data_IF_036119684039
#
_entry.id   IF_036119684039
#
_cell.length_a   1.000
_cell.length_b   1.000
_cell.length_c   1.000
_cell.angle_alpha   90.00
_cell.angle_beta   90.00
_cell.angle_gamma   90.00
#
_symmetry.space_group_name_H-M   'P 1'
#
loop_
_entity.id
_entity.type
_entity.pdbx_description
1 polymer ?
#
# COMPACT_ATOMS: atom_id res chain seq x y z
N UNK A 1 -20.47 4.82 14.12
CA UNK A 1 -19.50 3.89 13.47
C UNK A 1 -19.74 4.33 11.96
N UNK A 2 -18.48 4.40 11.23
CA UNK A 2 -18.13 4.71 9.85
C UNK A 2 -17.28 4.11 9.96
N UNK A 3 -17.32 3.01 8.33
CA UNK A 3 -16.55 2.46 7.80
C UNK A 3 -15.76 2.70 6.47
N UNK A 4 -14.93 3.43 6.45
CA UNK A 4 -14.02 3.69 5.05
C UNK A 4 -14.70 5.02 4.51
N UNK A 5 -15.23 6.03 5.47
CA UNK A 5 -16.24 7.30 5.26
C UNK A 5 -15.40 7.90 4.11
N UNK A 6 -14.46 8.34 4.06
CA UNK A 6 -13.54 8.96 2.52
C UNK A 6 -13.47 7.95 1.18
N UNK A 7 -14.23 6.94 1.26
CA UNK A 7 -13.77 6.04 -0.14
C UNK A 7 -15.25 7.11 -0.89
N UNK A 8 -14.78 6.86 -2.33
CA UNK A 8 -15.77 7.31 -3.18
C UNK A 8 -16.08 9.10 -3.11
N UNK A 9 -15.55 9.78 -2.04
CA UNK A 9 -16.09 11.16 -1.80
C UNK A 9 -14.85 11.84 -3.05
N UNK A 10 -14.91 13.04 -3.32
CA UNK A 10 -14.19 13.74 -3.84
C UNK A 10 -13.47 14.72 -2.65
N UNK A 11 -12.24 15.49 -2.98
CA UNK A 11 -11.46 16.48 -2.46
C UNK A 11 -12.29 16.86 -1.58
N UNK A 12 -13.07 17.84 -1.86
CA UNK A 12 -13.68 18.97 -1.37
C UNK A 12 -15.01 17.85 -0.14
N UNK A 13 -15.12 17.19 -1.05
CA UNK A 13 -16.26 16.45 0.43
C UNK A 13 -15.46 15.98 1.83
N UNK A 14 -14.37 15.40 1.00
CA UNK A 14 -13.45 14.79 2.40
C UNK A 14 -12.85 15.95 3.55
N UNK A 15 -12.73 17.16 3.18
CA UNK A 15 -12.80 18.03 3.57
C UNK A 15 -13.03 18.46 4.66
N UNK A 16 -14.61 18.67 3.94
CA UNK A 16 -15.48 19.40 4.74
C UNK A 16 -15.77 18.19 5.89
N UNK A 17 -15.93 16.41 5.58
CA UNK A 17 -16.45 15.65 6.25
C UNK A 17 -15.25 15.73 7.42
N UNK A 18 -14.12 15.95 7.38
CA UNK A 18 -12.77 15.89 8.25
C UNK A 18 -13.04 17.13 9.41
N UNK A 19 -13.59 18.53 8.78
CA UNK A 19 -14.10 19.64 9.33
C UNK A 19 -15.33 19.33 10.33
N UNK A 20 -16.14 18.65 9.97
CA UNK A 20 -17.59 18.54 10.38
C UNK A 20 -17.18 16.88 11.47
N UNK A 21 -16.43 16.07 11.43
CA UNK A 21 -16.43 15.14 12.08
C UNK A 21 -15.08 15.91 13.40
N UNK A 22 -14.44 16.46 13.34
CA UNK A 22 -13.04 17.46 13.94
C UNK A 22 -14.24 18.10 15.10
N UNK A 23 -15.14 18.67 14.64
CA UNK A 23 -16.30 19.46 15.73
C UNK A 23 -17.23 18.55 16.37
N UNK A 24 -17.29 17.42 15.91
CA UNK A 24 -18.53 16.43 16.77
C UNK A 24 -18.33 15.80 17.68
N UNK A 25 -18.92 16.31 18.85
CA UNK A 25 -19.15 16.24 20.28
C UNK A 25 -19.28 14.64 21.10
N UNK A 26 -19.93 13.87 19.69
CA UNK A 26 -20.32 12.60 19.68
C UNK A 26 -19.12 11.39 20.14
N UNK A 27 -19.39 10.28 20.48
CA UNK A 27 -18.21 8.85 20.33
C UNK A 27 -18.46 8.84 19.10
N UNK A 28 -17.44 8.50 18.64
CA UNK A 28 -16.83 8.65 17.24
C UNK A 28 -15.73 6.97 16.84
N UNK A 29 -16.40 6.09 16.32
CA UNK A 29 -15.78 4.79 15.91
C UNK A 29 -15.43 4.58 14.23
N UNK A 30 -14.19 5.03 13.81
CA UNK A 30 -14.22 4.82 12.32
C UNK A 30 -13.00 3.97 11.76
N UNK A 31 -13.11 3.29 10.94
CA UNK A 31 -12.28 2.48 10.13
C UNK A 31 -11.90 3.43 9.10
N UNK A 32 -10.40 3.66 8.32
CA UNK A 32 -10.09 4.18 7.33
C UNK A 32 -9.00 3.71 7.52
N UNK A 33 -8.36 3.87 5.75
CA UNK A 33 -6.95 3.78 5.53
C UNK A 33 -6.16 5.29 5.10
N UNK A 34 -6.64 6.08 5.13
CA UNK A 34 -6.55 7.28 5.25
C UNK A 34 -5.79 8.01 5.74
N UNK A 35 -4.73 8.26 6.20
CA UNK A 35 -3.49 8.41 7.14
C UNK A 35 -3.78 9.95 7.83
N UNK A 36 -4.11 10.75 6.53
CA UNK A 36 -4.44 11.72 6.71
C UNK A 36 -5.53 12.66 7.37
N UNK A 37 -6.53 11.60 6.87
CA UNK A 37 -8.20 11.79 7.65
C UNK A 37 -7.59 11.18 9.31
N UNK A 38 -7.32 10.06 9.44
CA UNK A 38 -7.15 9.97 10.69
C UNK A 38 -6.13 10.67 11.84
N UNK A 39 -5.27 11.47 10.92
CA UNK A 39 -4.39 12.47 11.75
C UNK A 39 -5.36 13.59 12.36
N UNK A 40 -6.36 14.22 11.49
CA UNK A 40 -7.09 15.45 11.62
C UNK A 40 -8.23 14.91 12.62
N UNK A 41 -8.80 13.73 12.19
CA UNK A 41 -10.39 13.10 13.02
C UNK A 41 -10.04 13.09 14.78
N UNK A 42 -9.36 11.86 14.59
CA UNK A 42 -9.12 10.88 15.41
C UNK A 42 -7.82 11.18 16.83
N UNK A 43 -8.07 10.65 18.11
CA UNK A 43 -7.42 10.86 19.03
C UNK A 43 -6.87 9.84 19.73
N UNK A 44 -7.49 8.63 19.22
CA UNK A 44 -6.86 7.57 19.87
C UNK A 44 -6.77 6.27 18.54
N UNK A 45 -5.70 5.02 18.11
CA UNK A 45 -5.97 4.51 17.07
C UNK A 45 -5.86 3.03 18.01
N UNK A 46 -7.33 2.32 17.56
CA UNK A 46 -7.14 0.85 17.75
C UNK A 46 -6.44 -0.09 17.05
N UNK A 47 -5.35 -0.42 17.25
CA UNK A 47 -4.63 -1.45 16.38
C UNK A 47 -4.65 -2.81 16.36
N UNK A 48 -5.21 -3.46 15.40
CA UNK A 48 -5.63 -5.44 15.50
C UNK A 48 -4.12 -5.77 14.88
N UNK A 49 -3.84 -6.44 15.67
CA UNK A 49 -2.46 -7.46 15.21
C UNK A 49 -2.61 -8.49 15.96
N UNK A 50 -2.57 -10.02 15.15
CA UNK A 50 -1.83 -11.38 15.50
C UNK A 50 -3.47 -11.39 17.29
N UNK A 51 -4.53 -10.86 16.36
CA UNK A 51 -6.30 -11.69 17.08
C UNK A 51 -5.85 -10.93 18.23
N UNK A 52 -4.99 -9.56 18.44
CA UNK A 52 -5.07 -8.57 20.09
C UNK A 52 -5.25 -7.32 19.44
N UNK A 53 -6.47 -6.37 20.28
CA UNK A 53 -6.53 -5.11 19.82
C UNK A 53 -5.99 -4.29 20.87
N UNK A 54 -4.61 -3.11 20.28
CA UNK A 54 -3.77 -2.73 21.22
C UNK A 54 -4.56 -1.09 21.07
N UNK A 55 -4.74 -0.46 22.08
CA UNK A 55 -4.78 1.17 21.92
C UNK A 55 -3.86 1.79 22.05
N UNK A 56 -3.62 3.05 21.40
CA UNK A 56 -2.58 3.88 21.34
C UNK A 56 -3.14 5.36 21.41
N UNK A 57 -2.40 6.20 21.88
CA UNK A 57 -3.03 7.49 22.35
C UNK A 57 -2.44 8.27 21.10
N UNK A 58 -3.33 9.10 20.57
CA UNK A 58 -2.88 10.21 19.56
C UNK A 58 -3.49 9.52 17.86
N UNK A 59 -2.91 10.61 16.85
CA UNK A 59 -3.77 10.38 15.31
C UNK A 59 -2.07 9.12 15.10
N UNK A 60 -2.62 8.74 13.76
CA UNK A 60 -2.02 7.96 12.89
C UNK A 60 -0.29 7.83 12.72
N UNK A 61 0.30 9.19 12.77
CA UNK A 61 1.65 9.69 12.80
C UNK A 61 2.03 9.55 14.87
N UNK A 62 1.58 9.39 15.76
CA UNK A 62 1.96 9.04 16.65
C UNK A 62 1.71 7.52 16.86
N UNK A 63 0.83 6.56 16.54
CA UNK A 63 1.11 5.30 16.24
C UNK A 63 1.97 5.17 15.73
N UNK A 64 2.33 5.27 14.65
CA UNK A 64 3.53 5.00 13.65
C UNK A 64 4.57 4.67 14.91
N UNK A 65 4.52 5.57 15.46
CA UNK A 65 6.21 6.44 15.81
C UNK A 65 6.20 5.28 17.08
N UNK A 66 4.87 4.83 18.09
CA UNK A 66 4.66 4.50 19.21
C UNK A 66 4.67 3.10 18.33
N UNK A 67 4.31 1.93 17.63
CA UNK A 67 4.49 1.11 16.90
C UNK A 67 5.95 1.02 16.80
N UNK A 68 6.86 1.80 15.82
CA UNK A 68 8.18 1.38 15.95
C UNK A 68 8.48 1.41 16.70
N UNK A 69 8.79 2.18 17.83
CA UNK A 69 9.58 2.47 19.04
C UNK A 69 9.31 0.78 19.72
N UNK A 70 8.13 0.24 20.00
CA UNK A 70 7.78 -0.88 20.58
C UNK A 70 8.42 -1.96 19.91
N UNK A 71 8.54 -2.28 18.27
CA UNK A 71 8.56 -2.99 17.55
C UNK A 71 10.54 -3.06 17.51
N UNK A 72 11.23 -1.85 17.73
CA UNK A 72 12.68 -1.46 18.04
C UNK A 72 12.99 -2.19 19.43
N UNK A 73 12.56 -1.76 20.64
CA UNK A 73 12.59 -2.42 21.65
C UNK A 73 12.32 -4.46 21.83
N UNK A 74 11.49 -4.78 21.23
CA UNK A 74 10.91 -5.97 21.03
C UNK A 74 12.16 -6.68 20.61
N UNK A 75 12.38 -6.21 19.27
CA UNK A 75 13.82 -6.46 18.53
C UNK A 75 15.00 -6.99 19.37
N UNK A 76 15.36 -5.74 20.17
CA UNK A 76 16.46 -5.86 21.01
C UNK A 76 16.38 -6.48 22.00
N UNK A 77 15.61 -6.45 22.78
CA UNK A 77 14.96 -7.75 24.11
C UNK A 77 15.42 -9.29 23.35
N UNK A 78 14.76 -9.53 22.18
CA UNK A 78 15.08 -10.48 21.49
C UNK A 78 16.51 -10.90 21.32
N UNK A 79 17.27 -9.80 20.85
CA UNK A 79 18.77 -10.21 19.98
C UNK A 79 19.26 -10.66 21.59
N UNK A 80 18.92 -9.79 22.59
CA UNK A 80 19.84 -9.96 24.29
C UNK A 80 19.50 -11.01 24.31
N UNK A 81 18.25 -11.73 24.45
CA UNK A 81 18.06 -12.92 25.34
C UNK A 81 18.64 -13.91 24.25
N UNK A 82 19.09 -13.83 22.53
CA UNK A 82 19.51 -14.72 21.65
C UNK A 82 21.47 -14.95 22.41
N UNK A 83 21.61 -13.95 22.26
CA UNK A 83 22.97 -13.98 22.85
C UNK A 83 23.45 -14.25 24.25
N UNK A 84 22.10 -14.29 25.44
CA UNK A 84 22.29 -15.06 26.61
C UNK A 84 22.28 -16.32 26.56
N UNK A 85 20.80 -17.10 25.53
CA UNK A 85 20.81 -18.27 25.21
C UNK A 85 21.64 -19.00 24.56
N UNK A 86 22.62 -18.43 23.47
CA UNK A 86 23.92 -18.95 22.76
C UNK A 86 25.03 -18.71 24.07
N UNK A 87 25.30 -18.09 24.92
CA UNK A 87 26.23 -18.16 25.82
C UNK A 87 25.93 -19.24 26.69
N UNK A 88 24.83 -19.20 27.67
CA UNK A 88 24.73 -20.23 28.30
C UNK A 88 24.62 -21.84 27.70
N UNK A 89 24.20 -21.98 26.66
CA UNK A 89 24.67 -23.34 25.48
C UNK A 89 25.64 -23.81 25.36
N UNK A 90 26.45 -22.58 24.96
CA UNK A 90 28.24 -22.92 25.31
C UNK A 90 28.64 -23.68 26.19
N UNK A 91 28.44 -22.72 27.30
CA UNK A 91 28.94 -23.54 28.77
C UNK A 91 28.31 -24.56 28.89
N UNK A 92 26.97 -24.99 28.70
CA UNK A 92 26.46 -26.45 28.95
C UNK A 92 27.22 -27.56 27.87
N UNK A 93 27.38 -26.78 26.99
CA UNK A 93 28.25 -27.46 26.12
C UNK A 93 29.45 -28.30 26.18
N UNK A 94 30.23 -27.14 26.79
CA UNK A 94 31.63 -27.06 27.46
C UNK A 94 31.82 -28.20 28.60
N UNK A 95 31.16 -28.29 29.23
CA UNK A 95 31.24 -28.45 30.57
C UNK A 95 30.54 -29.60 30.74
N UNK A 96 29.15 -30.57 29.76
CA UNK A 96 28.50 -31.19 30.34
C UNK A 96 29.44 -32.78 30.98
N UNK A 97 30.03 -32.64 30.38
CA UNK A 97 30.57 -34.02 30.38
C UNK A 97 31.62 -34.06 31.48
N UNK A 98 31.94 -32.82 32.52
CA UNK A 98 32.98 -32.77 33.27
C UNK A 98 32.21 -32.74 34.43
N UNK A 99 32.81 -34.23 35.22
CA UNK A 99 31.65 -34.51 36.64
C UNK A 99 32.12 -32.67 37.72
N UNK A 100 32.91 -32.92 37.67
CA UNK A 100 33.39 -31.57 39.16
C UNK A 100 32.33 -30.35 38.80
N UNK A 101 32.16 -30.09 36.86
CA UNK A 101 30.83 -29.06 36.86
C UNK A 101 29.44 -28.92 36.65
N UNK A 102 29.52 -30.78 36.82
CA UNK A 102 28.21 -30.73 36.36
C UNK A 102 27.03 -30.38 37.29
N UNK A 103 26.65 -30.14 38.34
CA UNK A 103 26.14 -29.28 39.24
C UNK A 103 25.37 -27.71 38.66
N UNK A 104 26.93 -26.99 38.34
CA UNK A 104 27.07 -26.06 37.88
C UNK A 104 25.83 -26.08 36.33
N UNK A 105 26.22 -26.79 35.36
CA UNK A 105 25.81 -27.40 33.99
C UNK A 105 24.07 -27.57 33.94
N UNK A 106 23.59 -28.34 34.68
CA UNK A 106 22.68 -28.25 35.36
C UNK A 106 21.80 -27.64 35.66
N UNK A 107 22.27 -26.47 36.31
CA UNK A 107 21.56 -25.45 36.60
C UNK A 107 21.26 -24.67 35.78
N UNK A 108 22.29 -24.37 34.94
CA UNK A 108 22.11 -23.69 33.60
C UNK A 108 21.08 -24.19 32.40
N UNK A 109 21.07 -25.72 32.38
CA UNK A 109 20.18 -26.26 31.45
C UNK A 109 18.78 -25.63 32.38
N UNK A 110 18.30 -25.98 33.37
CA UNK A 110 16.91 -25.07 34.25
C UNK A 110 17.27 -23.32 33.82
N UNK A 111 18.31 -23.03 33.90
CA UNK A 111 17.99 -21.80 33.32
C UNK A 111 17.43 -21.25 31.90
N UNK A 112 17.79 -22.03 30.76
CA UNK A 112 17.57 -22.22 29.76
C UNK A 112 16.31 -22.58 29.36
N UNK A 113 16.04 -23.64 30.21
CA UNK A 113 14.35 -24.34 30.26
C UNK A 113 13.56 -23.04 30.77
N UNK A 114 13.59 -22.18 31.62
CA UNK A 114 13.24 -21.80 32.14
C UNK A 114 12.70 -20.09 31.32
N UNK A 115 13.58 -19.71 30.51
CA UNK A 115 13.48 -18.85 29.73
C UNK A 115 12.38 -18.96 28.70
N UNK A 116 11.26 -17.70 28.97
CA UNK A 116 10.07 -17.76 28.40
C UNK A 116 10.84 -17.30 26.67
N UNK A 117 10.20 -17.71 25.52
CA UNK A 117 10.68 -17.32 24.20
C UNK A 117 10.03 -15.77 23.61
N UNK A 118 10.98 -15.00 24.09
CA UNK A 118 10.59 -13.62 23.30
C UNK A 118 10.17 -13.76 21.79
N UNK A 119 9.53 -13.98 21.19
CA UNK A 119 9.27 -13.78 19.67
C UNK A 119 10.12 -12.88 19.10
N UNK A 120 10.38 -12.92 17.95
CA UNK A 120 11.00 -12.08 17.07
C UNK A 120 10.69 -10.54 16.79
N UNK A 121 10.46 -9.22 16.61
CA UNK A 121 9.50 -8.51 16.21
C UNK A 121 9.47 -8.87 15.03
N UNK A 122 8.02 -8.85 14.45
CA UNK A 122 7.79 -9.75 12.53
C UNK A 122 7.39 -7.91 12.27
N UNK A 123 8.50 -7.74 12.08
CA UNK A 123 8.75 -6.59 10.89
C UNK A 123 8.60 -7.29 9.45
N UNK A 124 7.42 -6.93 9.18
CA UNK A 124 6.88 -6.97 7.22
C UNK A 124 7.84 -6.75 6.73
N UNK A 125 8.64 -7.89 6.20
CA UNK A 125 9.65 -7.21 5.01
C UNK A 125 9.30 -6.69 3.82
N UNK A 126 9.45 -5.57 3.90
CA UNK A 126 8.55 -4.52 2.87
C UNK A 126 8.87 -5.31 1.57
N UNK A 127 7.60 -5.90 0.73
CA UNK A 127 7.56 -6.24 -0.67
C UNK A 127 8.30 -5.49 -1.52
N UNK A 128 9.60 -5.80 -2.08
CA UNK A 128 10.39 -4.48 -3.03
C UNK A 128 10.44 -5.41 -4.38
N UNK A 129 9.87 -5.22 -5.26
CA UNK A 129 10.12 -5.42 -6.67
C UNK A 129 11.06 -3.96 -7.47
N UNK A 130 11.23 -4.29 -8.73
CA UNK A 130 12.01 -3.47 -9.56
C UNK A 130 10.47 -3.29 -11.54
N UNK A 131 10.32 -2.28 -11.45
CA UNK A 131 9.65 -2.52 -13.20
C UNK A 131 11.12 -2.44 -14.05
N UNK A 132 10.86 -3.55 -14.72
CA UNK A 132 11.82 -3.13 -15.80
C UNK A 132 12.22 -1.81 -16.97
N UNK A 133 13.39 -1.31 -17.29
CA UNK A 133 13.29 -0.15 -17.80
C UNK A 133 12.66 -0.38 -19.53
N UNK A 134 11.90 1.02 -19.24
CA UNK A 134 11.34 1.16 -20.28
C UNK A 134 12.01 1.64 -21.79
N UNK A 135 11.93 0.80 -23.04
CA UNK A 135 12.90 1.46 -24.15
C UNK A 135 12.68 2.63 -24.41
N UNK A 136 12.92 3.17 -25.48
CA UNK A 136 13.02 4.49 -25.93
C UNK A 136 11.26 5.00 -26.36
N UNK A 137 10.44 5.64 -25.55
CA UNK A 137 9.32 6.26 -25.62
C UNK A 137 9.43 7.43 -26.45
N UNK A 138 8.13 7.34 -27.72
CA UNK A 138 7.94 8.48 -28.68
C UNK A 138 7.60 9.66 -27.71
N UNK A 139 7.94 10.66 -28.03
CA UNK A 139 7.93 12.36 -27.80
C UNK A 139 7.10 13.24 -29.18
N UNK A 140 5.85 13.21 -28.64
CA UNK A 140 5.31 13.27 -27.49
C UNK A 140 5.09 12.08 -27.43
N UNK A 141 3.73 11.44 -26.24
CA UNK A 141 3.21 9.92 -26.07
C UNK A 141 2.06 10.06 -26.51
N UNK A 142 1.02 11.01 -26.08
CA UNK A 142 -0.14 11.37 -26.63
C UNK A 142 -0.66 12.71 -26.62
N UNK A 143 -1.00 13.10 -27.84
CA UNK A 143 -1.76 14.71 -27.74
C UNK A 143 -3.11 14.55 -28.00
N UNK A 144 -3.55 16.00 -27.31
CA UNK A 144 -5.33 16.51 -27.47
C UNK A 144 -4.96 17.14 -28.76
N UNK A 145 -6.03 17.45 -29.55
CA UNK A 145 -5.60 18.75 -30.12
C UNK A 145 -7.11 19.26 -30.23
N UNK A 146 -7.89 19.93 -29.58
CA UNK A 146 -9.40 20.69 -29.52
C UNK A 146 -10.09 19.56 -29.40
N UNK A 147 -9.49 18.48 -28.58
CA UNK A 147 -10.70 17.19 -28.27
C UNK A 147 -11.48 17.63 -27.73
N UNK A 148 -12.74 16.84 -27.73
CA UNK A 148 -14.06 16.51 -27.05
C UNK A 148 -14.36 14.97 -27.06
N UNK A 149 -15.15 14.90 -25.87
CA UNK A 149 -15.65 13.30 -25.56
C UNK A 149 -16.69 13.43 -24.77
N UNK A 150 -17.44 12.57 -24.84
CA UNK A 150 -19.19 12.68 -23.91
C UNK A 150 -19.64 10.88 -24.39
N UNK A 151 -20.72 10.95 -24.27
CA UNK A 151 -21.48 9.33 -23.93
C UNK A 151 -22.65 10.16 -24.72
N UNK A 152 -23.15 9.57 -26.06
CA UNK A 152 -24.65 9.65 -26.77
C UNK A 152 -23.55 10.58 -27.46
N UNK A 153 -25.04 11.85 -27.79
CA UNK A 153 -24.72 13.27 -28.43
C UNK A 153 -24.50 14.41 -27.46
N UNK A 154 -24.17 13.93 -26.13
CA UNK A 154 -23.34 14.98 -25.27
C UNK A 154 -21.86 15.03 -24.69
N UNK A 155 -21.73 15.94 -25.30
CA UNK A 155 -19.91 16.14 -24.65
C UNK A 155 -19.80 16.69 -23.37
N UNK A 156 -18.96 15.25 -22.56
CA UNK A 156 -18.90 15.88 -21.34
C UNK A 156 -17.65 16.84 -21.06
N UNK A 157 -16.72 16.48 -21.96
CA UNK A 157 -15.58 17.76 -22.12
C UNK A 157 -14.97 18.00 -23.68
N UNK A 158 -14.70 19.54 -23.47
CA UNK A 158 -15.01 19.85 -25.43
C UNK A 158 -13.60 20.50 -24.86
N UNK A 159 -13.20 21.21 -26.20
CA UNK A 159 -11.89 22.28 -26.43
C UNK A 159 -10.63 21.58 -25.44
N UNK A 160 -10.29 20.29 -25.62
CA UNK A 160 -9.49 20.23 -24.44
C UNK A 160 -8.05 20.10 -25.21
N UNK A 161 -6.73 20.66 -24.63
CA UNK A 161 -5.59 20.72 -25.66
C UNK A 161 -4.89 20.05 -24.33
N UNK A 162 -4.11 18.83 -24.67
CA UNK A 162 -3.20 18.13 -24.13
C UNK A 162 -1.92 17.22 -24.48
N UNK A 163 -0.57 18.07 -23.93
CA UNK A 163 0.17 16.57 -24.73
C UNK A 163 0.71 16.27 -23.14
N UNK A 164 1.18 14.81 -23.42
CA UNK A 164 1.88 14.04 -22.25
C UNK A 164 3.20 13.57 -23.36
N UNK A 165 4.41 14.11 -22.16
CA UNK A 165 5.41 13.81 -22.40
C UNK A 165 6.33 12.42 -21.96
N UNK A 166 6.92 11.61 -22.13
CA UNK A 166 7.98 10.66 -21.74
C UNK A 166 8.20 11.45 -19.89
N UNK A 167 8.06 10.92 -19.05
CA UNK A 167 8.34 11.34 -17.30
C UNK A 167 7.93 12.17 -17.22
N UNK A 168 6.74 12.98 -17.53
CA UNK A 168 5.63 13.58 -16.76
C UNK A 168 5.13 13.18 -16.12
N UNK A 169 4.31 13.08 -14.62
CA UNK A 169 3.56 12.73 -13.55
C UNK A 169 2.54 13.57 -13.62
N UNK A 170 1.21 13.11 -13.68
CA UNK A 170 -0.01 14.49 -14.02
C UNK A 170 -1.16 14.06 -13.11
N UNK A 171 -1.40 14.56 -11.68
CA UNK A 171 -2.24 14.43 -11.44
C UNK A 171 -3.81 15.34 -12.09
N UNK A 172 -4.71 14.36 -12.07
CA UNK A 172 -6.11 14.60 -12.31
C UNK A 172 -6.94 14.93 -11.16
N UNK A 173 -7.23 15.98 -11.01
CA UNK A 173 -8.07 16.78 -9.83
C UNK A 173 -9.33 16.91 -10.23
N UNK A 174 -10.87 17.32 -10.05
CA UNK A 174 -11.97 17.91 -9.79
C UNK A 174 -13.16 17.23 -9.08
N UNK A 175 -14.10 17.93 -8.93
CA UNK A 175 -15.32 17.29 -8.19
C UNK A 175 -15.70 16.38 -8.89
N UNK A 176 -16.47 15.10 -8.42
CA UNK A 176 -16.86 13.50 -8.57
C UNK A 176 -18.02 14.35 -9.87
N UNK A 177 -18.19 13.54 -10.98
CA UNK A 177 -19.03 13.61 -12.04
C UNK A 177 -18.33 15.29 -12.98
N UNK A 178 -17.53 15.66 -12.36
CA UNK A 178 -16.37 16.58 -13.80
C UNK A 178 -15.85 15.61 -15.14
N UNK A 179 -16.08 14.53 -15.09
CA UNK A 179 -15.77 13.96 -16.57
C UNK A 179 -13.54 13.19 -16.28
N UNK A 180 -13.83 13.38 -14.82
CA UNK A 180 -12.51 12.80 -15.13
C UNK A 180 -11.97 11.33 -15.53
N UNK A 181 -13.13 10.43 -15.29
CA UNK A 181 -12.72 8.86 -15.67
C UNK A 181 -13.27 8.92 -17.62
N UNK A 182 -14.21 9.91 -17.89
CA UNK A 182 -14.42 9.97 -19.22
C UNK A 182 -13.08 10.16 -19.81
N UNK A 183 -12.09 11.66 -19.51
CA UNK A 183 -10.91 11.96 -19.74
C UNK A 183 -9.76 10.53 -20.07
N UNK A 184 -9.77 9.94 -18.89
CA UNK A 184 -9.13 8.45 -18.53
C UNK A 184 -9.11 7.54 -19.81
N UNK A 185 -10.80 7.49 -19.82
CA UNK A 185 -11.68 6.62 -21.13
C UNK A 185 -10.82 6.83 -22.56
N UNK A 186 -10.84 8.24 -22.28
CA UNK A 186 -10.55 8.90 -24.14
C UNK A 186 -8.59 8.93 -23.97
N UNK A 187 -8.07 9.24 -23.31
CA UNK A 187 -6.62 8.59 -22.84
C UNK A 187 -6.33 7.61 -23.00
N UNK A 188 -6.64 6.52 -22.71
CA UNK A 188 -6.93 4.76 -22.66
C UNK A 188 -7.07 4.59 -24.34
N UNK A 189 -8.06 5.21 -25.06
CA UNK A 189 -8.15 4.84 -26.15
C UNK A 189 -9.89 3.95 -25.93
N UNK A 190 -10.24 3.50 -24.57
CA UNK A 190 -11.54 3.26 -24.45
C UNK A 190 -12.85 4.06 -24.93
N UNK A 191 -12.84 5.65 -25.07
CA UNK A 191 -13.58 6.27 -26.04
C UNK A 191 -12.77 6.69 -26.90
N UNK A 192 -13.73 6.75 -28.44
CA UNK A 192 -13.03 8.06 -29.21
C UNK A 192 -13.56 9.50 -29.18
N UNK A 193 -13.11 10.25 -29.39
CA UNK A 193 -13.25 11.86 -29.22
C UNK A 193 -14.47 11.69 -30.36
N UNK A 194 -15.34 12.63 -29.61
CA UNK A 194 -16.89 13.23 -30.52
C UNK A 194 -16.40 14.55 -31.92
N UNK A 195 -15.09 15.22 -31.20
CA UNK A 195 -14.68 16.32 -31.91
C UNK A 195 -12.72 16.29 -31.90
N UNK A 196 -12.21 17.11 -32.29
CA UNK A 196 -11.09 17.19 -32.62
C UNK A 196 -10.33 15.96 -33.08
N UNK A 197 -8.64 15.70 -32.17
CA UNK A 197 -8.12 14.88 -32.54
C UNK A 197 -6.92 14.56 -31.45
N UNK A 198 -7.21 12.88 -31.25
CA UNK A 198 -6.35 12.35 -30.11
C UNK A 198 -5.07 11.74 -31.23
N UNK A 199 -3.80 11.81 -30.59
CA UNK A 199 -2.94 11.23 -31.59
C UNK A 199 -2.17 10.91 -30.37
N UNK A 200 -1.30 8.99 -30.58
CA UNK A 200 -0.85 8.61 -30.17
C UNK A 200 0.98 8.98 -30.70
N UNK A 201 2.00 8.40 -30.03
CA UNK A 201 3.30 8.68 -30.38
C UNK A 201 3.40 6.89 -31.02
N UNK A 202 4.25 6.89 -31.81
CA UNK A 202 4.33 5.30 -32.51
C UNK A 202 5.06 4.27 -31.73
N UNK A 203 4.61 3.65 -31.09
CA UNK A 203 5.14 2.18 -30.58
C UNK A 203 4.67 2.66 -29.06
N UNK A 204 3.95 3.20 -28.70
CA UNK A 204 3.29 3.63 -27.33
C UNK A 204 2.41 2.60 -27.07
N UNK A 205 3.29 1.63 -25.72
CA UNK A 205 2.48 0.70 -24.94
C UNK A 205 1.58 1.31 -24.01
N UNK A 206 0.11 1.56 -23.70
CA UNK A 206 -0.13 2.28 -22.37
C UNK A 206 -0.87 0.96 -21.75
N UNK A 207 -0.65 1.13 -20.00
CA UNK A 207 -1.03 0.68 -19.43
C UNK A 207 -2.67 1.23 -18.53
N UNK A 208 -3.68 0.37 -18.07
CA UNK A 208 -4.39 1.35 -17.56
C UNK A 208 -5.31 0.20 -16.30
N UNK A 209 -4.90 0.84 -15.43
CA UNK A 209 -5.74 0.17 -13.72
C UNK A 209 -6.55 0.87 -13.60
N UNK A 210 -7.64 0.01 -13.73
CA UNK A 210 -9.44 0.65 -13.54
C UNK A 210 -9.24 0.55 -12.24
N UNK A 211 -10.40 1.65 -11.55
CA UNK A 211 -10.97 1.27 -10.25
C UNK A 211 -12.04 0.59 -9.80
N UNK A 212 -12.25 -0.09 -11.24
CA UNK A 212 -12.90 -1.55 -10.62
C UNK A 212 -12.27 -2.87 -11.32
N UNK A 213 -11.20 -3.05 -10.89
CA UNK A 213 -10.15 -4.08 -11.47
C UNK A 213 -11.13 -5.38 -12.37
N UNK A 214 -12.12 -6.05 -11.88
CA UNK A 214 -12.64 -7.36 -11.55
C UNK A 214 -13.66 -7.07 -13.52
N UNK A 215 -13.88 -5.77 -13.47
CA UNK A 215 -14.49 -5.94 -15.09
C UNK A 215 -13.56 -6.31 -16.10
N UNK A 216 -12.34 -6.02 -15.73
CA UNK A 216 -11.31 -6.54 -16.97
C UNK A 216 -10.57 -7.79 -16.56
N UNK A 217 -10.67 -8.54 -15.47
CA UNK A 217 -10.50 -9.79 -15.03
C UNK A 217 -10.85 -10.89 -15.76
N UNK A 218 -10.96 -11.88 -16.17
CA UNK A 218 -11.61 -13.24 -16.90
C UNK A 218 -11.36 -14.04 -15.16
N UNK A 219 -12.33 -14.35 -14.67
CA UNK A 219 -12.96 -14.98 -13.54
C UNK A 219 -12.50 -16.02 -13.26
N UNK A 220 -12.42 -17.08 -14.77
CA UNK A 220 -11.94 -18.36 -15.47
C UNK A 220 -10.20 -19.13 -15.16
N UNK A 221 -9.35 -17.29 -15.50
CA UNK A 221 -8.00 -17.16 -15.44
C UNK A 221 -7.67 -17.31 -13.92
N UNK A 222 -6.51 -17.73 -13.94
CA UNK A 222 -5.72 -17.42 -12.76
C UNK A 222 -4.54 -16.40 -12.85
N UNK A 223 -4.43 -15.74 -11.47
CA UNK A 223 -3.64 -14.66 -11.92
C UNK A 223 -2.08 -14.77 -12.48
N UNK A 224 -1.57 -15.85 -12.44
CA UNK A 224 -0.59 -16.01 -13.49
C UNK A 224 -1.02 -16.22 -15.25
N UNK A 225 -1.90 -16.72 -15.44
CA UNK A 225 -2.45 -16.63 -16.38
C UNK A 225 -2.88 -15.55 -17.20
N UNK A 226 -3.15 -14.59 -16.32
CA UNK A 226 -3.37 -12.76 -16.67
C UNK A 226 -2.19 -12.25 -16.63
N UNK A 227 -1.51 -12.53 -16.10
CA UNK A 227 0.36 -12.43 -16.15
C UNK A 227 1.06 -12.82 -17.64
N UNK A 228 0.80 -13.96 -17.71
CA UNK A 228 1.56 -14.47 -19.17
C UNK A 228 0.71 -13.84 -20.18
N UNK A 229 -0.49 -13.70 -20.36
CA UNK A 229 -1.01 -13.09 -21.38
C UNK A 229 -0.71 -11.46 -21.43
N UNK A 230 -0.42 -10.91 -20.61
CA UNK A 230 0.27 -9.41 -20.79
C UNK A 230 1.58 -9.13 -21.02
N UNK A 231 2.33 -10.29 -20.89
CA UNK A 231 3.41 -10.32 -21.65
C UNK A 231 4.25 -11.51 -22.07
N UNK A 232 3.54 -12.17 -23.12
CA UNK A 232 3.46 -13.96 -23.60
C UNK A 232 5.11 -14.18 -23.63
N UNK A 233 6.06 -13.63 -23.93
CA UNK A 233 7.41 -13.50 -23.80
C UNK A 233 7.80 -13.76 -22.46
N UNK A 234 7.83 -13.70 -21.46
CA UNK A 234 8.28 -13.68 -19.80
C UNK A 234 8.20 -15.19 -19.53
N UNK A 235 9.18 -15.91 -19.43
CA UNK A 235 8.87 -17.17 -18.71
C UNK A 235 8.29 -17.45 -17.64
N UNK A 236 7.58 -18.50 -16.86
CA UNK A 236 6.92 -18.87 -16.01
C UNK A 236 7.78 -18.34 -14.51
N UNK A 237 9.02 -18.61 -14.79
CA UNK A 237 10.12 -18.79 -13.72
C UNK A 237 10.25 -16.94 -13.29
N UNK A 238 10.28 -16.46 -14.31
CA UNK A 238 11.03 -14.99 -13.87
C UNK A 238 10.09 -13.59 -13.37
#
# INVERSE_FOLDING_TARGET
LLDEPTNHLDLDAVIWLEQWLGDYRGTLVLISHDRDFLDAVVGQIAHIENQQLTLYSGGYSNFERQRAERLSQQQAMFEKQQRERAHLQKYVDRFRAQATKARQAQSRIKALERMETIAAAHIDNPFSFSFRECGAAPDPLLQLEDAAVGYADKPILAGMKLTIRPGERIGLLGRNGAGKSTLIKLLSGGLKPTAGVRREGKGLKLGYFAQHALESLRPEESALQHMVRLDPQTREQE
#
